data_IF_667796648913
#
_entry.id   IF_667796648913
#
_cell.length_a   1.000
_cell.length_b   1.000
_cell.length_c   1.000
_cell.angle_alpha   90.00
_cell.angle_beta   90.00
_cell.angle_gamma   90.00
#
_symmetry.space_group_name_H-M   'P 1'
#
loop_
_entity.id
_entity.type
_entity.pdbx_description
1 polymer ?
#
# COMPACT_ATOMS: atom_id res chain seq x y z
N UNK A 1 70.59 -1.16 -36.88
CA UNK A 1 69.33 -1.21 -38.29
C UNK A 1 68.35 -1.34 -37.20
N UNK A 2 67.11 -1.05 -37.33
CA UNK A 2 65.54 -0.85 -37.03
C UNK A 2 65.27 -2.55 -37.71
N UNK A 3 63.96 -2.69 -37.11
CA UNK A 3 63.36 -2.93 -35.85
C UNK A 3 62.93 -4.26 -35.15
N UNK A 4 62.44 -4.64 -34.54
CA UNK A 4 61.29 -4.47 -33.58
C UNK A 4 61.71 -5.08 -31.98
N UNK A 5 60.99 -4.65 -30.97
CA UNK A 5 60.59 -5.18 -29.31
C UNK A 5 59.71 -6.23 -29.16
N UNK A 6 59.52 -7.25 -28.32
CA UNK A 6 58.41 -8.01 -28.24
C UNK A 6 58.16 -8.27 -26.96
N UNK A 7 57.24 -7.77 -25.77
CA UNK A 7 57.27 -7.50 -24.81
C UNK A 7 55.98 -8.19 -24.43
N UNK A 8 56.08 -9.56 -23.30
CA UNK A 8 54.98 -9.94 -22.55
C UNK A 8 54.03 -9.14 -22.26
N UNK A 9 52.57 -9.51 -21.93
CA UNK A 9 51.62 -9.58 -21.22
C UNK A 9 50.60 -10.09 -21.35
N UNK A 10 49.82 -11.17 -20.60
CA UNK A 10 48.47 -11.92 -21.01
C UNK A 10 47.73 -10.59 -20.49
N UNK A 11 46.53 -10.05 -20.88
CA UNK A 11 45.97 -9.80 -20.35
C UNK A 11 44.45 -10.49 -20.04
N UNK A 12 44.22 -10.96 -19.17
CA UNK A 12 43.02 -11.69 -18.21
C UNK A 12 42.05 -10.80 -18.59
N UNK A 13 40.89 -11.21 -19.10
CA UNK A 13 39.70 -10.36 -19.49
C UNK A 13 38.72 -10.88 -18.43
N UNK A 14 38.90 -10.05 -16.87
CA UNK A 14 37.59 -11.00 -15.89
C UNK A 14 36.40 -10.59 -16.21
N UNK A 15 35.46 -10.76 -16.91
CA UNK A 15 34.30 -10.61 -17.57
C UNK A 15 33.23 -10.40 -16.19
N UNK A 16 33.04 -10.36 -14.82
CA UNK A 16 32.14 -10.32 -13.41
C UNK A 16 31.09 -10.12 -14.16
N UNK A 17 30.08 -11.26 -14.72
CA UNK A 17 28.89 -10.85 -14.97
C UNK A 17 28.12 -11.24 -13.55
N UNK A 18 28.07 -9.89 -13.22
CA UNK A 18 27.01 -9.64 -11.76
C UNK A 18 25.12 -10.10 -12.22
N UNK A 19 24.88 -11.40 -11.83
CA UNK A 19 23.59 -12.19 -11.74
C UNK A 19 23.17 -11.15 -10.78
N UNK A 20 22.54 -9.94 -10.95
CA UNK A 20 21.69 -9.60 -10.16
C UNK A 20 20.30 -9.92 -10.11
N UNK A 21 20.30 -11.01 -9.47
CA UNK A 21 18.81 -11.73 -9.12
C UNK A 21 17.88 -10.56 -8.55
N UNK A 22 16.70 -10.37 -9.14
CA UNK A 22 15.80 -9.50 -9.19
C UNK A 22 14.95 -10.14 -8.26
N UNK A 23 15.15 -10.25 -6.82
CA UNK A 23 14.10 -11.10 -5.86
C UNK A 23 12.80 -9.94 -5.97
N UNK A 24 11.78 -11.07 -7.05
CA UNK A 24 10.40 -10.08 -6.74
C UNK A 24 9.79 -10.34 -5.24
N UNK A 25 9.76 -9.09 -4.38
CA UNK A 25 9.10 -8.68 -3.37
C UNK A 25 7.54 -9.78 -3.43
N UNK A 26 7.67 -10.28 -2.24
CA UNK A 26 5.64 -10.89 -2.23
C UNK A 26 5.47 -10.34 -1.94
N UNK A 27 3.73 -9.73 -2.74
CA UNK A 27 3.26 -8.93 -2.09
C UNK A 27 2.64 -9.25 -0.39
N UNK A 28 2.48 -8.15 0.56
CA UNK A 28 1.92 -8.09 1.66
C UNK A 28 0.55 -8.02 1.57
N UNK A 29 -0.25 -9.21 2.38
CA UNK A 29 -1.66 -9.55 1.88
C UNK A 29 -1.68 -8.76 4.00
N UNK A 30 -3.24 -7.91 4.36
CA UNK A 30 -3.55 -7.72 5.30
C UNK A 30 -5.14 -8.04 5.31
N UNK A 31 -5.97 -8.71 6.09
CA UNK A 31 -6.79 -9.02 6.28
C UNK A 31 -7.60 -7.88 6.81
N UNK A 32 -8.45 -7.60 6.62
CA UNK A 32 -9.71 -6.51 6.34
C UNK A 32 -10.98 -7.00 7.07
N UNK A 33 -10.78 -6.94 7.90
CA UNK A 33 -11.94 -7.31 9.23
C UNK A 33 -13.08 -6.08 9.67
N UNK A 34 -14.44 -6.89 9.94
CA UNK A 34 -15.30 -5.98 10.23
C UNK A 34 -15.26 -5.62 11.93
N UNK A 35 -15.72 -3.76 11.46
CA UNK A 35 -15.75 -3.05 12.76
C UNK A 35 -17.02 -2.50 12.79
N UNK A 36 -17.53 -2.53 13.69
CA UNK A 36 -18.84 -1.86 14.24
C UNK A 36 -20.06 -1.14 13.27
N UNK A 37 -19.32 -0.59 11.97
CA UNK A 37 -20.31 0.43 11.37
C UNK A 37 -19.97 -0.88 9.68
N UNK A 38 -19.22 -1.76 9.52
CA UNK A 38 -19.13 -2.76 8.72
C UNK A 38 -19.91 -3.64 8.46
N UNK A 39 -20.90 -3.83 9.70
CA UNK A 39 -22.18 -4.72 9.36
C UNK A 39 -22.10 -6.14 9.25
N UNK A 40 -20.45 -6.54 8.98
CA UNK A 40 -20.42 -8.02 8.48
C UNK A 40 -19.88 -7.79 7.42
N UNK A 41 -19.35 -6.58 6.82
CA UNK A 41 -18.59 -6.49 6.03
C UNK A 41 -17.26 -7.41 5.95
N UNK A 42 -16.39 -7.69 4.98
CA UNK A 42 -14.73 -8.10 4.74
C UNK A 42 -14.32 -7.08 3.51
N UNK A 43 -13.13 -7.60 3.96
CA UNK A 43 -11.53 -7.33 2.72
C UNK A 43 -10.67 -7.47 3.04
N UNK A 44 -9.34 -7.93 1.78
CA UNK A 44 -8.45 -7.84 1.73
C UNK A 44 -7.62 -6.48 1.18
N UNK A 45 -6.57 -6.04 1.76
CA UNK A 45 -5.40 -5.28 0.97
C UNK A 45 -4.30 -5.94 0.85
N UNK A 46 -4.25 -5.46 -0.40
CA UNK A 46 -2.36 -6.17 -1.08
C UNK A 46 -1.20 -4.70 -0.69
N UNK A 47 -0.45 -5.10 -0.46
CA UNK A 47 0.20 -4.06 -0.57
C UNK A 47 1.78 -4.21 -1.59
N UNK A 48 2.26 -4.07 -2.21
CA UNK A 48 3.56 -4.17 -3.01
C UNK A 48 4.09 -3.06 -3.40
N UNK A 49 5.69 -3.88 -3.95
CA UNK A 49 6.75 -2.36 -4.70
C UNK A 49 5.98 -1.82 -5.52
N UNK A 50 5.89 -0.33 -5.64
CA UNK A 50 5.67 0.66 -7.01
C UNK A 50 7.05 1.32 -7.21
N UNK A 51 7.44 1.64 -6.62
CA UNK A 51 8.89 2.40 -7.21
C UNK A 51 10.04 1.95 -5.64
N UNK A 52 11.21 2.63 -5.53
CA UNK A 52 12.01 2.14 -4.93
C UNK A 52 12.03 2.36 -3.62
N UNK A 53 11.27 4.12 -3.22
CA UNK A 53 10.68 4.57 -1.85
C UNK A 53 9.05 4.79 -1.78
N UNK A 54 8.61 3.62 -2.49
CA UNK A 54 6.73 3.92 -2.50
C UNK A 54 6.04 2.55 -2.50
N UNK A 55 5.32 1.97 -1.44
CA UNK A 55 4.30 1.08 -2.20
C UNK A 55 3.06 1.41 -2.33
N UNK A 56 2.63 0.45 -3.35
CA UNK A 56 1.28 0.46 -3.51
C UNK A 56 0.22 -0.31 -3.12
N UNK A 57 -0.65 0.71 -2.22
CA UNK A 57 -2.28 -0.45 -1.31
C UNK A 57 -2.94 -0.09 -2.24
N UNK A 58 -3.76 -1.45 -2.80
CA UNK A 58 -4.90 -2.03 -3.58
C UNK A 58 -6.18 -2.90 -2.40
N UNK A 59 -7.09 -2.39 -2.02
CA UNK A 59 -7.89 -2.63 -1.03
C UNK A 59 -9.34 -3.32 -1.89
N UNK A 60 -9.29 -4.50 -1.99
CA UNK A 60 -10.89 -4.77 -2.49
C UNK A 60 -11.92 -5.29 -1.09
N UNK A 61 -13.05 -5.04 -0.77
CA UNK A 61 -13.87 -4.92 0.08
C UNK A 61 -15.39 -5.71 -0.70
N UNK A 62 -16.21 -6.76 0.49
CA UNK A 62 -17.22 -6.88 0.22
C UNK A 62 -18.32 -6.54 1.10
N UNK A 63 -19.43 -6.54 1.02
CA UNK A 63 -20.56 -6.46 2.31
C UNK A 63 -20.64 -5.31 2.98
N UNK A 64 -20.04 -4.03 1.86
CA UNK A 64 -20.10 -2.89 2.55
C UNK A 64 -21.43 -2.02 2.73
N UNK A 65 -21.78 -1.05 3.28
CA UNK A 65 -23.61 -0.19 2.85
C UNK A 65 -22.88 0.10 1.53
N UNK A 66 -23.77 -0.50 0.45
CA UNK A 66 -23.98 0.09 -0.53
C UNK A 66 -24.50 1.60 -0.87
N UNK A 67 -23.79 1.72 -2.47
CA UNK A 67 -23.45 3.37 -2.83
C UNK A 67 -22.95 4.21 -2.21
N UNK A 68 -21.86 3.62 -0.86
CA UNK A 68 -21.74 4.85 0.23
C UNK A 68 -20.34 5.23 -0.21
N UNK A 69 -19.94 6.18 0.59
CA UNK A 69 -18.37 6.65 0.41
C UNK A 69 -17.38 6.40 1.61
N UNK A 70 -16.22 6.04 1.20
CA UNK A 70 -15.48 5.42 1.90
C UNK A 70 -14.32 6.03 2.05
N UNK A 71 -13.12 6.11 2.88
CA UNK A 71 -11.87 6.64 2.92
C UNK A 71 -11.04 5.58 3.44
N UNK A 72 -9.64 5.08 2.86
CA UNK A 72 -8.63 4.69 3.62
C UNK A 72 -7.59 5.16 4.08
N UNK A 73 -7.20 4.86 5.20
CA UNK A 73 -6.12 5.95 6.18
C UNK A 73 -5.53 4.41 7.15
N UNK A 74 -4.18 5.07 7.24
CA UNK A 74 -2.69 4.24 8.09
C UNK A 74 -3.42 4.94 9.33
N UNK A 75 -3.03 4.47 10.77
CA UNK A 75 -3.55 4.48 11.71
C UNK A 75 -2.12 3.95 12.50
N UNK A 76 -2.17 5.29 13.60
CA UNK A 76 -1.24 4.96 15.05
C UNK A 76 -2.26 5.27 16.43
N UNK A 77 -2.48 3.76 16.97
CA UNK A 77 -3.52 4.13 18.82
C UNK A 77 -2.64 4.55 19.67
N UNK A 78 -1.08 4.50 19.59
CA UNK A 78 -0.55 4.62 20.76
C UNK A 78 0.75 5.36 20.14
N UNK A 79 1.35 6.48 20.96
CA UNK A 79 0.75 6.79 22.24
C UNK A 79 0.02 8.22 22.19
N UNK A 80 -0.36 8.55 20.64
CA UNK A 80 -1.16 9.27 20.88
C UNK A 80 -2.21 8.63 19.57
N UNK A 81 -3.39 9.00 19.37
CA UNK A 81 -4.11 9.01 17.68
C UNK A 81 -3.13 9.62 16.71
N UNK A 82 -2.79 9.26 15.59
CA UNK A 82 -2.67 9.87 14.55
C UNK A 82 -3.11 8.89 13.59
N UNK A 83 -2.87 9.49 12.36
CA UNK A 83 -3.36 9.13 11.32
C UNK A 83 -2.87 9.80 9.36
N UNK A 84 -2.66 8.98 8.62
CA UNK A 84 -2.64 9.42 7.26
C UNK A 84 -3.45 8.96 6.06
N UNK A 85 -3.91 9.51 5.50
CA UNK A 85 -4.42 9.21 3.88
C UNK A 85 -3.65 8.29 3.11
N UNK A 86 -4.15 7.17 2.46
CA UNK A 86 -3.65 6.55 1.37
C UNK A 86 -3.62 6.63 0.41
N UNK A 87 -3.10 7.79 -0.68
CA UNK A 87 -3.31 7.82 -2.07
C UNK A 87 -3.01 9.28 -2.14
N UNK A 88 -4.00 9.66 -2.79
CA UNK A 88 -3.81 11.12 -3.51
C UNK A 88 -5.37 11.16 -3.36
N UNK A 89 -5.65 12.83 -3.36
CA UNK A 89 -6.61 13.68 -3.17
C UNK A 89 -7.92 13.71 -2.12
N UNK A 90 -8.67 12.77 -1.56
CA UNK A 90 -10.10 12.65 -0.93
C UNK A 90 -9.60 11.58 -0.50
N UNK A 91 -8.55 10.60 -0.69
CA UNK A 91 -8.61 9.31 -0.12
C UNK A 91 -9.56 8.39 -0.06
N UNK A 92 -10.12 8.56 -1.39
CA UNK A 92 -11.59 7.59 -1.23
C UNK A 92 -11.88 7.18 -2.42
N UNK A 93 -13.16 6.23 -2.04
CA UNK A 93 -13.73 5.23 -3.19
C UNK A 93 -15.20 5.41 -2.57
N UNK A 94 -16.25 4.73 -3.34
CA UNK A 94 -17.15 4.92 -3.25
C UNK A 94 -18.04 3.41 -3.33
N UNK A 95 -18.68 2.66 -2.47
CA UNK A 95 -18.69 1.41 -2.70
C UNK A 95 -20.33 1.17 -4.01
N UNK A 96 -20.45 0.02 -4.64
CA UNK A 96 -21.09 -0.32 -5.53
C UNK A 96 -22.65 -0.60 -5.11
N UNK A 97 -23.71 -0.82 -6.10
CA UNK A 97 -25.25 -1.24 -5.59
C UNK A 97 -25.12 -2.38 -4.77
N UNK A 98 -23.97 -3.67 -4.98
CA UNK A 98 -24.41 -4.55 -4.19
C UNK A 98 -23.00 -4.59 -2.52
N UNK A 99 -22.41 -3.40 -2.64
CA UNK A 99 -21.43 -3.28 -1.57
C UNK A 99 -20.09 -4.01 -1.66
N UNK A 100 -20.17 -4.10 -2.51
CA UNK A 100 -18.59 -4.12 -3.30
C UNK A 100 -17.54 -2.88 -3.26
N UNK A 101 -16.49 -2.89 -3.11
CA UNK A 101 -15.50 -1.74 -3.07
C UNK A 101 -14.16 -2.35 -3.12
N UNK A 102 -13.28 -1.26 -4.34
CA UNK A 102 -12.12 -1.26 -5.13
C UNK A 102 -11.36 0.05 -4.65
N UNK A 103 -10.29 0.16 -3.96
CA UNK A 103 -9.40 1.08 -4.24
C UNK A 103 -8.11 1.01 -4.29
N UNK A 104 -7.07 1.69 -5.02
CA UNK A 104 -5.88 1.44 -4.92
C UNK A 104 -5.01 3.17 -4.92
N UNK A 105 -4.59 3.25 -3.39
CA UNK A 105 -3.37 4.30 -3.32
C UNK A 105 -2.32 4.17 -3.34
N UNK A 106 -1.35 4.83 -3.13
CA UNK A 106 0.46 5.07 -2.98
C UNK A 106 0.70 5.65 -1.43
N UNK A 107 1.69 5.27 -0.85
CA UNK A 107 2.63 5.59 0.56
C UNK A 107 3.83 5.72 0.34
N UNK A 108 4.41 6.32 0.64
CA UNK A 108 5.83 6.02 1.15
C UNK A 108 6.21 5.13 1.72
N UNK A 109 7.20 3.73 1.39
CA UNK A 109 8.08 2.89 2.28
C UNK A 109 8.23 3.49 3.99
N UNK A 110 8.62 4.19 3.90
CA UNK A 110 9.17 4.90 5.34
C UNK A 110 8.43 5.72 5.82
N UNK A 111 7.15 5.81 5.24
CA UNK A 111 5.76 6.12 6.52
C UNK A 111 4.67 4.80 6.39
N UNK A 112 4.69 3.81 5.73
CA UNK A 112 3.94 2.62 5.73
C UNK A 112 4.71 2.06 7.24
N UNK A 113 5.76 1.84 7.14
CA UNK A 113 6.56 1.54 8.11
C UNK A 113 6.22 2.43 9.44
N UNK A 114 5.71 2.95 9.81
CA UNK A 114 5.38 3.99 11.13
C UNK A 114 4.05 3.45 11.85
N UNK A 115 3.19 3.16 11.10
CA UNK A 115 1.68 2.49 11.46
C UNK A 115 1.63 0.96 11.91
N UNK A 116 0.54 1.08 12.50
CA UNK A 116 -0.23 0.36 13.09
C UNK A 116 -0.97 -0.36 12.61
N UNK A 117 -2.37 0.07 11.84
CA UNK A 117 -3.45 -0.19 11.34
C UNK A 117 -3.79 0.31 9.71
N UNK A 118 -4.01 -0.44 9.42
CA UNK A 118 -5.07 0.04 8.00
C UNK A 118 -6.78 0.13 8.07
N UNK A 119 -7.34 1.43 8.17
CA UNK A 119 -8.29 1.39 8.34
C UNK A 119 -9.22 1.99 7.10
N UNK A 120 -10.64 1.60 7.19
CA UNK A 120 -11.93 2.03 5.95
C UNK A 120 -12.70 2.78 6.55
N UNK A 121 -12.86 3.82 6.45
CA UNK A 121 -13.64 4.56 7.07
C UNK A 121 -14.99 5.02 6.69
N UNK A 122 -15.95 4.93 6.79
CA UNK A 122 -17.49 5.34 6.36
C UNK A 122 -17.88 6.54 6.38
N UNK A 123 -18.13 7.55 5.70
CA UNK A 123 -18.80 8.41 5.41
C UNK A 123 -20.34 8.51 4.92
N UNK A 124 -21.12 8.91 6.28
CA UNK A 124 -22.58 8.42 6.59
C UNK A 124 -23.24 9.83 5.48
N UNK A 125 -22.58 11.12 5.68
CA UNK A 125 -23.33 12.16 4.83
C UNK A 125 -22.88 11.61 3.50
N UNK A 126 -21.73 10.74 2.48
CA UNK A 126 -21.65 10.87 1.77
C UNK A 126 -20.10 11.96 0.98
N UNK A 127 -19.81 12.94 2.22
CA UNK A 127 -18.66 13.91 1.80
C UNK A 127 -17.47 13.41 2.64
N UNK A 128 -16.12 12.93 1.79
CA UNK A 128 -15.29 12.09 2.09
C UNK A 128 -14.30 12.84 2.66
N UNK A 129 -14.44 14.62 2.53
CA UNK A 129 -13.95 15.58 3.54
C UNK A 129 -13.86 15.85 4.89
N UNK A 130 -15.59 15.26 5.34
CA UNK A 130 -16.47 15.34 6.40
C UNK A 130 -16.01 14.26 7.62
N UNK A 131 -14.06 14.77 8.29
CA UNK A 131 -13.70 13.44 9.30
C UNK A 131 -14.55 13.57 10.58
N UNK A 132 -15.53 14.81 10.80
CA UNK A 132 -16.39 14.80 12.26
C UNK A 132 -17.39 13.79 12.39
N UNK A 133 -18.01 12.98 11.64
CA UNK A 133 -18.70 12.40 12.01
C UNK A 133 -18.45 10.19 11.06
N UNK A 134 -16.98 10.52 10.70
CA UNK A 134 -16.48 9.26 10.43
C UNK A 134 -16.66 7.91 11.06
N UNK A 135 -16.93 6.81 10.25
CA UNK A 135 -17.58 5.77 11.36
C UNK A 135 -16.17 4.42 10.68
N UNK A 136 -15.91 3.92 11.75
CA UNK A 136 -14.50 2.55 11.15
C UNK A 136 -15.34 1.44 10.61
N UNK A 137 -15.08 0.85 9.73
CA UNK A 137 -16.01 0.01 8.81
C UNK A 137 -15.38 -1.16 8.65
N UNK A 138 -14.33 -1.17 8.37
CA UNK A 138 -12.92 -2.50 8.40
C UNK A 138 -11.47 -1.30 8.88
N UNK A 139 -11.26 -2.93 9.43
CA UNK A 139 -9.45 -2.69 9.83
C UNK A 139 -8.61 -3.80 9.73
N UNK A 140 -7.65 -3.83 9.42
CA UNK A 140 -6.01 -4.70 9.36
C UNK A 140 -5.03 -4.28 10.35
N UNK A 141 -4.15 -5.28 10.53
CA UNK A 141 -3.25 -5.00 11.56
C UNK A 141 -2.23 -4.73 10.37
N UNK A 142 -1.04 -3.68 10.48
CA UNK A 142 -0.30 -3.56 9.96
C UNK A 142 0.97 -4.21 10.53
N UNK A 143 2.33 -4.23 9.76
CA UNK A 143 3.24 -5.55 10.70
C UNK A 143 4.98 -4.60 10.97
#
# INVERSE_FOLDING_TARGET
MKIISNKIIYGIALFLIALSTAHAAIPEKVTLTPEKAGGGAKGEAVIKEKGKDQKEVTVHATGLKPNSVYTVWVVNMKPKMDMAGVGEGDYSFKSDAKGEGHYTGTISLSELEKWQLLEIALHPDGNPKNMKKIEIALKGDLK
#
